data_IF_852251636095
#
_entry.id   IF_852251636095
#
_cell.length_a   1.000
_cell.length_b   1.000
_cell.length_c   1.000
_cell.angle_alpha   90.00
_cell.angle_beta   90.00
_cell.angle_gamma   90.00
#
_symmetry.space_group_name_H-M   'P 1'
#
loop_
_entity.id
_entity.type
_entity.pdbx_description
1 polymer ?
#
# COMPACT_ATOMS: atom_id res chain seq x y z
N UNK A 1 17.21 -7.54 13.10
CA UNK A 1 15.82 -7.61 12.67
C UNK A 1 15.92 -7.04 11.45
N UNK A 2 15.57 -7.90 10.07
CA UNK A 2 15.17 -7.82 8.90
C UNK A 2 13.56 -6.71 8.83
N UNK A 3 13.48 -5.36 8.43
CA UNK A 3 12.32 -5.25 8.20
C UNK A 3 11.72 -5.58 7.29
N UNK A 4 10.85 -6.81 7.01
CA UNK A 4 9.97 -7.07 6.09
C UNK A 4 9.07 -5.76 5.41
N UNK A 5 9.52 -5.41 4.48
CA UNK A 5 8.69 -3.97 3.94
C UNK A 5 7.84 -5.17 3.26
N UNK A 6 6.43 -5.17 4.25
CA UNK A 6 5.24 -5.72 3.43
C UNK A 6 4.44 -4.32 2.84
N UNK A 7 3.25 -4.94 1.52
CA UNK A 7 2.63 -4.22 1.14
C UNK A 7 1.86 -2.62 1.97
N UNK A 8 1.65 -3.16 3.33
CA UNK A 8 0.85 -2.53 3.83
C UNK A 8 1.48 -1.20 4.35
N UNK A 9 3.09 -1.68 4.51
CA UNK A 9 3.49 -0.70 4.71
C UNK A 9 4.46 0.44 3.92
N UNK A 10 3.67 0.15 2.16
CA UNK A 10 4.10 0.62 0.97
C UNK A 10 3.15 2.34 0.82
N UNK A 11 3.51 3.10 0.88
CA UNK A 11 3.28 4.69 0.71
C UNK A 11 2.12 4.78 -1.02
N UNK A 12 3.06 3.62 -2.02
CA UNK A 12 2.46 4.00 -3.11
C UNK A 12 1.94 2.73 -3.24
N UNK A 13 1.63 1.96 -2.05
CA UNK A 13 0.70 0.74 -2.50
C UNK A 13 -0.86 0.57 -2.17
N UNK A 14 -1.91 0.57 -3.41
CA UNK A 14 -3.35 0.76 -3.33
C UNK A 14 -3.90 -0.58 -3.98
N UNK A 15 -5.01 -0.86 -2.96
CA UNK A 15 -5.55 -1.93 -2.96
C UNK A 15 -5.73 -1.96 -5.00
N UNK A 16 -6.17 -3.01 -5.65
CA UNK A 16 -5.93 -3.11 -7.50
C UNK A 16 -7.59 -3.13 -7.19
N UNK A 17 -8.37 -3.56 -6.39
CA UNK A 17 -9.89 -3.25 -6.57
C UNK A 17 -10.30 -1.67 -6.49
N UNK A 18 -9.88 -1.04 -6.26
CA UNK A 18 -9.83 0.58 -5.91
C UNK A 18 -9.56 1.34 -6.68
N UNK A 19 -8.72 0.63 -8.06
CA UNK A 19 -8.31 1.33 -9.46
C UNK A 19 -9.80 1.99 -10.12
N UNK A 20 -9.58 2.23 -11.20
CA UNK A 20 -10.03 2.83 -12.49
C UNK A 20 -10.22 1.52 -13.37
N UNK A 21 -11.36 1.79 -13.82
CA UNK A 21 -11.02 0.94 -15.02
C UNK A 21 -10.19 0.97 -15.91
N UNK A 22 -9.54 0.07 -16.98
CA UNK A 22 -9.56 -1.61 -16.50
C UNK A 22 -8.59 -2.38 -15.80
N UNK A 23 -8.09 -1.28 -14.69
CA UNK A 23 -7.40 -2.42 -13.95
C UNK A 23 -7.86 -2.85 -12.74
N UNK A 24 -9.00 -2.23 -12.41
CA UNK A 24 -9.60 -3.01 -10.92
C UNK A 24 -10.35 -4.58 -11.12
N UNK A 25 -10.17 -5.01 -12.35
CA UNK A 25 -10.59 -6.44 -13.02
C UNK A 25 -8.77 -7.25 -12.66
N UNK A 26 -7.71 -6.75 -12.56
CA UNK A 26 -7.09 -7.56 -11.93
C UNK A 26 -6.59 -7.75 -11.29
N UNK A 27 -8.05 -7.14 -9.69
CA UNK A 27 -7.50 -7.80 -8.27
C UNK A 27 -8.06 -8.92 -7.52
N UNK A 28 -8.48 -9.37 -8.93
CA UNK A 28 -8.26 -11.15 -8.59
C UNK A 28 -7.31 -12.25 -8.76
N UNK A 29 -6.10 -11.43 -9.59
CA UNK A 29 -4.74 -11.91 -9.69
C UNK A 29 -4.31 -11.36 -8.77
N UNK A 30 -4.04 -9.73 -8.53
CA UNK A 30 -3.20 -8.69 -8.38
C UNK A 30 -3.74 -7.77 -7.61
N UNK A 31 -4.19 -8.58 -6.04
CA UNK A 31 -5.02 -7.64 -5.01
C UNK A 31 -4.14 -6.15 -4.78
N UNK A 32 -2.92 -6.15 -4.90
CA UNK A 32 -2.70 -4.96 -5.18
C UNK A 32 -1.56 -4.41 -5.96
N UNK A 33 -1.50 -3.40 -5.58
CA UNK A 33 -0.83 -2.05 -7.07
C UNK A 33 0.26 -1.23 -6.62
N UNK A 34 0.77 -0.58 -7.52
CA UNK A 34 1.73 0.33 -6.53
C UNK A 34 2.12 1.20 -7.81
N UNK A 35 1.67 2.32 -6.99
CA UNK A 35 1.42 3.83 -8.43
C UNK A 35 2.42 4.72 -7.70
N UNK A 36 3.74 5.00 -7.76
CA UNK A 36 5.13 6.04 -7.60
C UNK A 36 5.40 6.80 -8.45
N UNK A 37 4.96 6.20 -9.82
CA UNK A 37 5.44 7.35 -10.90
C UNK A 37 4.18 7.61 -11.73
N UNK A 38 2.74 7.28 -11.21
CA UNK A 38 1.60 7.32 -12.13
C UNK A 38 1.44 5.81 -13.10
N UNK A 39 2.48 5.52 -13.29
CA UNK A 39 2.51 3.51 -13.87
C UNK A 39 2.02 2.66 -12.64
N UNK A 40 0.32 2.24 -13.32
CA UNK A 40 0.38 1.02 -12.62
C UNK A 40 1.29 -0.06 -12.85
N UNK A 41 2.01 -0.94 -11.54
CA UNK A 41 2.56 -1.85 -11.26
C UNK A 41 2.05 -3.20 -10.83
N UNK A 42 0.99 -4.66 -10.70
CA UNK A 42 0.34 -5.82 -10.21
C UNK A 42 1.63 -5.63 -9.23
N UNK A 43 0.93 -6.56 -7.66
CA UNK A 43 1.87 -6.81 -7.04
C UNK A 43 0.76 -8.02 -6.39
N UNK A 44 1.70 -9.60 -7.11
CA UNK A 44 0.78 -10.90 -6.40
C UNK A 44 0.83 -11.26 -5.37
N UNK A 45 1.62 -10.66 -3.85
CA UNK A 45 1.17 -10.91 -2.51
C UNK A 45 1.80 -9.96 -1.85
N UNK A 46 1.59 -9.68 -0.64
CA UNK A 46 1.57 -8.80 0.60
C UNK A 46 3.17 -8.49 0.58
N UNK A 47 3.65 -9.58 0.46
CA UNK A 47 5.04 -9.51 1.26
C UNK A 47 6.38 -8.80 -0.01
N UNK A 48 5.45 -8.33 -1.20
CA UNK A 48 6.78 -7.87 -2.44
C UNK A 48 6.33 -6.50 -2.57
N UNK A 49 6.53 -5.25 -1.98
CA UNK A 49 6.62 -4.03 -2.09
C UNK A 49 8.23 -3.45 -2.11
N UNK A 50 8.84 -5.05 -2.26
CA UNK A 50 10.16 -4.04 -3.26
C UNK A 50 9.62 -3.99 -4.97
N UNK A 51 8.51 -4.25 -5.19
CA UNK A 51 8.66 -3.88 -6.57
C UNK A 51 7.81 -2.52 -7.11
N UNK A 52 7.65 -2.23 -5.99
CA UNK A 52 7.40 -0.43 -5.74
C UNK A 52 8.72 0.48 -6.31
N UNK A 53 8.79 0.84 -7.40
CA UNK A 53 10.38 2.06 -7.45
C UNK A 53 9.89 3.20 -6.33
N UNK A 54 10.99 3.16 -5.96
CA UNK A 54 11.02 4.26 -5.30
C UNK A 54 10.21 4.28 -3.33
N UNK A 55 10.25 3.00 -3.33
CA UNK A 55 9.64 2.86 -1.43
C UNK A 55 9.56 3.71 -0.90
N UNK A 56 8.50 4.12 -0.18
CA UNK A 56 8.40 4.88 0.68
C UNK A 56 7.72 4.19 2.00
N UNK A 57 8.00 4.34 3.61
CA UNK A 57 7.12 4.36 4.35
C UNK A 57 5.90 4.89 3.78
N UNK A 58 4.56 4.28 4.09
CA UNK A 58 3.20 4.61 4.41
C UNK A 58 3.50 5.49 5.86
N UNK A 59 2.79 6.62 5.98
CA UNK A 59 2.85 7.28 7.24
C UNK A 59 1.29 6.39 8.37
N UNK A 60 2.34 6.25 9.05
CA UNK A 60 1.52 5.75 9.85
C UNK A 60 0.89 6.69 10.82
N UNK A 61 0.02 7.41 10.27
CA UNK A 61 -0.66 8.78 10.57
C UNK A 61 -1.92 8.32 11.41
N UNK A 62 -2.17 7.17 11.90
CA UNK A 62 -3.53 6.32 12.37
C UNK A 62 -3.31 5.52 13.69
N UNK A 63 -2.12 5.75 14.11
CA UNK A 63 -2.19 4.75 15.48
C UNK A 63 -2.29 5.63 16.34
N UNK A 64 -2.39 7.15 16.39
CA UNK A 64 -2.75 7.68 17.37
C UNK A 64 -4.75 8.03 17.70
N UNK A 65 -5.14 6.71 17.63
CA UNK A 65 -6.16 6.59 18.70
C UNK A 65 -5.49 6.88 20.19
N UNK A 66 -4.74 7.29 20.80
CA UNK A 66 -4.07 7.94 21.89
C UNK A 66 -3.53 9.04 21.89
N UNK A 67 -4.36 10.19 21.29
CA UNK A 67 -3.71 11.50 22.14
C UNK A 67 -5.11 11.45 23.11
N UNK A 68 -5.10 10.37 23.89
CA UNK A 68 -5.75 11.24 25.32
C UNK A 68 -4.52 11.44 26.17
N UNK A 69 -4.82 13.04 26.06
CA UNK A 69 -5.04 14.41 27.42
C UNK A 69 -6.59 14.38 26.56
N UNK A 70 -7.40 14.65 26.09
CA UNK A 70 -8.35 15.27 25.76
C UNK A 70 -9.53 14.15 25.24
N UNK A 71 -9.70 13.06 25.61
CA UNK A 71 -11.07 12.48 25.33
C UNK A 71 -12.26 13.56 26.68
N UNK A 72 -12.41 15.01 25.79
CA UNK A 72 -13.78 16.03 26.19
C UNK A 72 -13.79 17.05 25.32
#
# INVERSE_FOLDING_TARGET
>A
MKIDRNVQQCRWAEATLFLAAPQWLDAWDYPWSCRSSGSFRPIPDTRVCRTCERWQARDRADSCCCSNEECR
#
